data_IF_555500141486
#
_entry.id   IF_555500141486
#
_cell.length_a   1.000
_cell.length_b   1.000
_cell.length_c   1.000
_cell.angle_alpha   90.00
_cell.angle_beta   90.00
_cell.angle_gamma   90.00
#
_symmetry.space_group_name_H-M   'P 1'
#
loop_
_entity.id
_entity.type
_entity.pdbx_description
1 polymer ?
#
# COMPACT_ATOMS: atom_id res chain seq x y z
N UNK A 1 -13.62 -15.45 4.42
CA UNK A 1 -13.19 -13.86 4.88
C UNK A 1 -11.49 -14.16 5.20
N UNK A 2 -10.18 -13.87 4.63
CA UNK A 2 -8.90 -14.22 4.32
C UNK A 2 -8.55 -12.64 4.56
N UNK A 3 -8.46 -12.16 5.42
CA UNK A 3 -7.45 -10.88 6.23
C UNK A 3 -5.98 -11.46 6.22
N UNK A 4 -4.97 -11.00 5.15
CA UNK A 4 -3.51 -11.46 5.12
C UNK A 4 -3.12 -10.44 5.73
N UNK A 5 -2.21 -10.13 6.74
CA UNK A 5 -1.13 -9.15 7.38
C UNK A 5 0.12 -9.62 6.50
N UNK A 6 0.45 -9.06 5.39
CA UNK A 6 1.64 -8.99 5.06
C UNK A 6 2.63 -8.05 6.08
N UNK A 7 3.76 -8.58 5.86
CA UNK A 7 4.88 -7.33 5.78
C UNK A 7 5.17 -6.97 4.80
N UNK A 8 4.78 -5.82 3.94
CA UNK A 8 5.21 -6.10 2.33
C UNK A 8 6.77 -5.18 2.44
N UNK A 9 7.80 -6.19 2.27
CA UNK A 9 9.24 -5.69 2.01
C UNK A 9 8.99 -4.89 0.79
N UNK A 10 9.40 -3.25 0.91
CA UNK A 10 9.71 -2.43 0.06
C UNK A 10 11.24 -2.50 -0.16
N UNK A 11 11.48 -3.42 -1.23
CA UNK A 11 12.97 -3.52 -1.51
C UNK A 11 12.84 -2.42 -2.75
N UNK A 12 13.61 -1.59 -1.88
CA UNK A 12 14.27 -0.37 -2.41
C UNK A 12 15.28 -1.09 -2.94
N UNK A 13 15.68 -1.04 -4.28
CA UNK A 13 16.68 -1.83 -5.11
C UNK A 13 17.77 -0.81 -5.45
N UNK A 14 19.04 -0.94 -4.15
CA UNK A 14 19.76 0.51 -5.76
C UNK A 14 20.37 -0.67 -6.70
N UNK A 15 21.04 0.34 -7.75
CA UNK A 15 21.25 -0.05 -9.04
C UNK A 15 22.63 -0.83 -8.92
N UNK A 16 22.93 -1.22 -7.64
CA UNK A 16 24.23 -2.14 -7.56
C UNK A 16 23.68 -3.57 -8.17
N UNK A 17 23.02 -3.84 -7.83
CA UNK A 17 22.32 -5.69 -7.68
C UNK A 17 22.28 -6.05 -9.61
N UNK A 18 21.65 -4.67 -10.26
CA UNK A 18 21.34 -5.12 -11.57
C UNK A 18 22.54 -5.64 -12.36
N UNK A 19 23.72 -5.67 -12.25
CA UNK A 19 24.57 -5.98 -13.06
C UNK A 19 25.06 -7.27 -12.75
N UNK A 20 24.58 -8.14 -11.91
CA UNK A 20 24.83 -9.71 -12.06
C UNK A 20 23.35 -10.54 -12.65
N UNK A 21 22.70 -9.81 -13.39
CA UNK A 21 21.41 -10.80 -14.66
C UNK A 21 22.45 -10.62 -15.83
N UNK A 22 23.20 -11.59 -15.54
CA UNK A 22 23.90 -11.89 -17.43
C UNK A 22 22.64 -13.06 -17.83
N UNK A 23 22.41 -13.01 -19.29
CA UNK A 23 21.50 -13.76 -20.14
C UNK A 23 23.00 -14.32 -20.33
N UNK A 24 22.70 -16.07 -20.34
CA UNK A 24 23.65 -16.95 -21.38
C UNK A 24 23.33 -16.89 -22.64
N UNK A 25 24.35 -17.19 -22.57
CA UNK A 25 24.96 -17.07 -24.56
C UNK A 25 23.60 -18.14 -25.74
N UNK A 26 23.69 -17.79 -26.51
CA UNK A 26 23.60 -17.59 -28.18
C UNK A 26 23.23 -16.53 -28.83
N UNK A 27 24.53 -16.33 -30.09
CA UNK A 27 24.88 -15.48 -30.97
C UNK A 27 23.41 -16.27 -32.52
N UNK A 28 23.18 -15.22 -33.19
CA UNK A 28 23.36 -15.45 -35.04
C UNK A 28 24.32 -14.24 -35.42
N UNK A 29 24.78 -14.73 -36.26
CA UNK A 29 25.86 -13.43 -37.02
C UNK A 29 25.71 -12.66 -38.06
N UNK A 30 26.14 -11.41 -37.49
CA UNK A 30 26.18 -10.29 -38.98
C UNK A 30 26.94 -9.17 -38.42
N UNK A 31 28.17 -9.11 -39.21
CA UNK A 31 29.11 -7.75 -39.23
C UNK A 31 28.56 -6.94 -40.13
N UNK A 32 29.09 -5.41 -39.33
CA UNK A 32 28.25 -4.32 -40.09
C UNK A 32 29.84 -3.65 -39.05
N UNK A 33 30.73 -2.56 -39.88
CA UNK A 33 31.64 -1.76 -39.49
C UNK A 33 31.32 -0.78 -38.19
N UNK A 34 32.14 -0.22 -37.76
CA UNK A 34 32.06 0.70 -36.75
C UNK A 34 33.13 1.43 -37.03
N UNK A 35 33.14 2.90 -37.90
CA UNK A 35 33.70 4.02 -37.75
C UNK A 35 32.71 5.74 -37.32
N UNK A 36 33.54 5.97 -36.44
CA UNK A 36 33.01 7.80 -36.45
C UNK A 36 33.15 8.70 -34.81
N UNK A 37 33.91 8.52 -34.59
CA UNK A 37 34.31 9.35 -33.14
C UNK A 37 33.15 10.24 -31.86
N UNK A 38 33.67 10.79 -31.21
CA UNK A 38 33.98 11.02 -29.66
C UNK A 38 33.07 11.56 -28.50
N UNK A 39 33.34 11.70 -27.19
CA UNK A 39 32.82 12.19 -26.19
C UNK A 39 31.38 11.95 -26.02
N UNK A 40 31.01 11.93 -24.63
CA UNK A 40 30.61 12.75 -23.57
C UNK A 40 29.72 11.88 -22.63
N UNK A 41 30.13 12.11 -21.27
CA UNK A 41 29.06 11.91 -20.24
C UNK A 41 28.91 10.23 -19.68
N UNK A 42 29.65 10.78 -18.58
CA UNK A 42 29.30 9.93 -17.20
C UNK A 42 27.74 9.40 -17.23
N UNK A 43 27.65 8.14 -17.00
CA UNK A 43 25.82 8.28 -16.81
C UNK A 43 25.76 8.61 -15.46
N UNK A 44 25.10 9.21 -15.35
CA UNK A 44 24.42 9.83 -14.25
C UNK A 44 23.25 8.55 -13.68
N UNK A 45 23.83 8.54 -12.35
CA UNK A 45 22.85 7.42 -11.23
C UNK A 45 21.52 7.73 -11.19
N UNK A 46 20.82 7.15 -12.47
CA UNK A 46 19.16 7.06 -12.12
C UNK A 46 19.01 6.16 -10.82
N UNK A 47 18.11 7.08 -9.84
CA UNK A 47 17.76 5.85 -8.89
C UNK A 47 16.48 5.39 -9.61
N UNK A 48 16.57 4.34 -9.79
CA UNK A 48 15.06 3.01 -9.59
C UNK A 48 14.43 2.97 -8.45
N UNK A 49 13.03 4.37 -8.50
CA UNK A 49 12.12 3.32 -7.46
C UNK A 49 11.05 2.29 -7.90
N UNK A 50 11.73 1.16 -7.34
CA UNK A 50 10.51 0.14 -7.84
C UNK A 50 9.41 -0.37 -6.44
N UNK A 51 8.31 0.12 -6.82
CA UNK A 51 7.46 -0.44 -6.00
C UNK A 51 7.34 -2.37 -6.32
N UNK A 52 7.93 -3.12 -5.25
CA UNK A 52 7.77 -4.27 -5.44
C UNK A 52 6.67 -4.88 -4.69
N UNK A 53 5.32 -5.32 -4.91
CA UNK A 53 4.31 -5.99 -3.96
C UNK A 53 4.80 -7.34 -4.17
N UNK A 54 5.75 -7.46 -3.31
CA UNK A 54 5.97 -9.53 -3.50
C UNK A 54 5.39 -10.15 -2.59
N UNK A 55 3.75 -10.58 -2.76
CA UNK A 55 3.08 -11.73 -2.07
C UNK A 55 4.32 -12.79 -1.69
N UNK A 56 4.69 -12.91 -0.75
CA UNK A 56 5.99 -14.19 -0.63
C UNK A 56 4.91 -15.52 -0.19
N UNK A 57 4.40 -16.19 -0.29
CA UNK A 57 3.85 -17.29 0.44
C UNK A 57 4.83 -18.48 1.21
N UNK A 58 6.21 -17.86 1.54
CA UNK A 58 7.58 -18.34 2.11
C UNK A 58 7.17 -17.80 3.99
N UNK A 59 6.42 -19.06 4.77
CA UNK A 59 6.91 -18.73 6.00
C UNK A 59 8.35 -18.83 6.63
N UNK A 60 8.89 -17.53 6.49
CA UNK A 60 10.13 -16.87 6.33
C UNK A 60 9.82 -17.13 8.01
N UNK A 61 10.57 -17.59 8.46
CA UNK A 61 10.75 -18.12 10.34
C UNK A 61 9.92 -16.38 10.91
N UNK A 62 8.87 -16.86 11.45
CA UNK A 62 8.04 -15.71 11.92
C UNK A 62 8.93 -15.29 13.45
N UNK A 63 9.46 -14.15 13.41
CA UNK A 63 10.06 -13.99 15.06
C UNK A 63 9.17 -13.37 15.85
N UNK A 64 8.99 -13.53 17.32
CA UNK A 64 7.84 -13.55 18.44
C UNK A 64 6.58 -12.32 17.57
N UNK A 65 6.90 -11.52 17.21
CA UNK A 65 6.39 -10.15 17.03
C UNK A 65 5.11 -10.98 16.05
N UNK A 66 5.06 -11.13 14.92
CA UNK A 66 4.53 -12.03 14.17
C UNK A 66 3.63 -12.73 14.57
N UNK A 67 4.16 -13.97 15.63
CA UNK A 67 3.56 -14.74 16.04
C UNK A 67 2.65 -14.30 16.82
N UNK A 68 2.74 -13.15 18.06
CA UNK A 68 1.94 -12.69 18.33
C UNK A 68 1.08 -11.79 18.01
N UNK A 69 1.39 -11.51 16.46
CA UNK A 69 -0.08 -10.93 15.80
C UNK A 69 -0.74 -11.73 15.48
N UNK A 70 -0.53 -12.88 15.25
CA UNK A 70 -1.37 -13.79 13.81
C UNK A 70 -1.94 -14.34 15.47
N UNK A 71 -1.94 -14.65 16.61
CA UNK A 71 -2.66 -14.87 17.63
C UNK A 71 -3.84 -13.69 18.00
N UNK A 72 -3.35 -12.31 17.98
CA UNK A 72 -4.22 -11.57 18.04
C UNK A 72 -5.58 -11.03 16.76
N UNK A 73 -5.03 -11.81 15.99
CA UNK A 73 -5.80 -11.57 14.76
C UNK A 73 -6.80 -12.94 14.60
N UNK A 74 -6.40 -13.91 15.26
CA UNK A 74 -7.18 -15.11 15.31
C UNK A 74 -8.06 -15.34 16.57
N UNK A 75 -7.61 -14.27 17.70
CA UNK A 75 -8.71 -13.84 18.54
C UNK A 75 -9.90 -12.98 18.37
N UNK A 76 -9.17 -12.14 17.44
CA UNK A 76 -10.41 -11.35 17.00
C UNK A 76 -11.27 -11.73 16.18
N UNK A 77 -11.00 -11.94 14.93
CA UNK A 77 -11.91 -13.51 14.38
C UNK A 77 -12.63 -14.09 14.87
N UNK A 78 -12.26 -14.59 16.15
CA UNK A 78 -12.92 -15.68 17.03
C UNK A 78 -13.75 -15.02 17.83
N UNK A 79 -13.65 -14.24 18.14
CA UNK A 79 -14.84 -12.85 19.25
C UNK A 79 -15.61 -12.50 18.67
N UNK A 80 -15.45 -11.52 17.07
CA UNK A 80 -16.20 -11.56 16.03
C UNK A 80 -17.21 -12.49 15.27
N UNK A 81 -16.79 -14.03 15.43
CA UNK A 81 -17.53 -15.36 14.67
C UNK A 81 -18.69 -15.82 16.49
N UNK A 82 -18.38 -15.24 17.42
CA UNK A 82 -18.81 -15.81 18.49
C UNK A 82 -20.45 -14.55 18.59
N UNK A 83 -21.21 -15.75 18.30
CA UNK A 83 -22.96 -14.83 19.20
C UNK A 83 -22.80 -13.89 20.06
N UNK A 84 -23.00 -12.84 20.24
CA UNK A 84 -23.36 -11.69 20.94
C UNK A 84 -23.58 -12.33 22.40
N UNK A 85 -22.67 -12.03 23.85
CA UNK A 85 -23.03 -11.60 24.86
C UNK A 85 -21.91 -11.11 25.50
N UNK A 86 -22.53 -9.58 26.00
CA UNK A 86 -22.02 -8.58 26.52
C UNK A 86 -20.35 -8.24 25.93
N UNK A 87 -20.69 -7.04 24.86
CA UNK A 87 -19.04 -6.52 24.07
C UNK A 87 -19.61 -5.09 24.02
N UNK A 88 -18.11 -4.74 24.02
CA UNK A 88 -18.45 -3.07 23.79
C UNK A 88 -18.77 -3.07 22.34
N UNK A 89 -19.61 -1.48 22.60
CA UNK A 89 -19.84 -1.01 21.04
C UNK A 89 -18.73 -1.44 20.00
N UNK A 90 -19.71 -2.23 18.92
CA UNK A 90 -18.15 -2.38 18.24
C UNK A 90 -18.00 -1.66 16.84
N UNK A 91 -16.60 -0.99 16.68
CA UNK A 91 -16.25 0.00 15.83
C UNK A 91 -16.56 -0.23 14.33
N UNK A 92 -17.89 0.41 13.56
CA UNK A 92 -18.39 0.68 12.18
C UNK A 92 -17.69 1.60 11.37
N UNK A 93 -17.50 1.44 10.21
CA UNK A 93 -16.89 2.42 9.22
C UNK A 93 -18.39 2.59 8.61
N UNK A 94 -18.67 4.25 8.21
CA UNK A 94 -19.70 4.47 7.22
C UNK A 94 -20.00 3.67 5.92
N UNK A 95 -20.96 3.43 5.83
CA UNK A 95 -21.59 2.68 5.25
C UNK A 95 -21.16 2.90 3.57
N UNK A 96 -21.34 3.95 3.11
CA UNK A 96 -20.44 4.68 1.74
C UNK A 96 -19.43 5.29 1.93
N UNK A 97 -18.56 4.53 2.55
CA UNK A 97 -16.90 4.38 3.10
C UNK A 97 -16.52 4.52 1.45
N UNK A 98 -16.32 3.59 0.20
CA UNK A 98 -15.76 3.56 -1.03
C UNK A 98 -16.16 4.95 -1.52
N UNK A 99 -17.61 5.16 -1.89
CA UNK A 99 -17.82 6.58 -2.49
C UNK A 99 -17.03 7.87 -1.35
N UNK A 100 -16.72 7.74 -0.39
CA UNK A 100 -16.45 8.75 0.53
C UNK A 100 -14.52 8.96 0.25
N UNK A 101 -13.92 7.60 0.20
CA UNK A 101 -12.77 7.54 -0.06
C UNK A 101 -12.24 8.34 -1.71
N UNK A 102 -13.51 7.45 -2.43
CA UNK A 102 -13.35 7.90 -4.13
C UNK A 102 -13.35 9.48 -3.91
N UNK A 103 -14.48 10.07 -3.81
CA UNK A 103 -14.83 11.57 -3.60
C UNK A 103 -13.61 12.30 -3.17
N UNK A 104 -13.42 12.13 -2.20
CA UNK A 104 -12.38 12.55 -1.10
C UNK A 104 -11.04 12.64 -2.02
N UNK A 105 -10.62 11.74 -2.79
CA UNK A 105 -9.68 11.35 -3.59
C UNK A 105 -9.45 11.98 -4.75
N UNK A 106 -10.77 11.93 -5.42
CA UNK A 106 -10.94 12.81 -6.42
C UNK A 106 -11.06 14.23 -6.80
N UNK A 107 -11.16 14.76 -5.38
CA UNK A 107 -11.45 16.08 -4.30
C UNK A 107 -9.70 16.56 -4.42
N UNK A 108 -9.34 16.03 -3.34
CA UNK A 108 -7.80 16.64 -3.32
C UNK A 108 -6.85 16.26 -4.28
N UNK A 109 -7.07 15.21 -5.13
CA UNK A 109 -6.29 15.67 -6.25
C UNK A 109 -6.43 16.55 -7.08
N UNK A 110 -7.97 16.96 -7.83
CA UNK A 110 -8.10 18.03 -8.28
C UNK A 110 -7.45 19.21 -7.92
N UNK A 111 -7.39 19.70 -6.17
CA UNK A 111 -6.90 20.79 -5.48
C UNK A 111 -5.67 20.71 -5.29
N UNK A 112 -5.02 19.69 -5.50
CA UNK A 112 -3.86 19.80 -5.30
C UNK A 112 -3.12 19.56 -4.30
N UNK A 113 -3.54 19.09 -2.80
CA UNK A 113 -3.36 18.64 -1.69
C UNK A 113 -3.12 17.25 -2.08
N UNK A 114 -3.37 16.37 -2.89
CA UNK A 114 -2.65 14.87 -3.25
C UNK A 114 -2.09 14.64 -4.35
N UNK A 115 -1.28 14.12 -4.67
CA UNK A 115 0.10 13.71 -5.55
C UNK A 115 -0.44 12.47 -5.63
N UNK A 116 -0.97 12.21 -6.92
CA UNK A 116 -1.54 10.54 -7.39
C UNK A 116 -0.08 10.84 -9.12
N UNK A 117 0.21 9.36 -8.72
CA UNK A 117 2.07 9.49 -9.30
C UNK A 117 1.74 7.91 -10.35
N UNK A 118 1.19 8.27 -12.42
CA UNK A 118 0.55 6.92 -12.82
C UNK A 118 2.01 6.07 -13.18
N UNK A 119 1.38 5.14 -12.86
CA UNK A 119 2.62 3.30 -13.12
C UNK A 119 2.29 3.17 -14.30
N UNK A 120 3.04 2.39 -14.89
CA UNK A 120 2.85 1.19 -16.00
C UNK A 120 2.79 -0.13 -14.99
N UNK A 121 1.98 -0.98 -15.36
CA UNK A 121 2.24 -2.42 -14.62
C UNK A 121 2.43 -3.82 -15.63
N UNK A 122 3.12 -4.43 -14.86
CA UNK A 122 3.20 -5.99 -15.78
C UNK A 122 3.27 -6.97 -14.99
N UNK A 123 3.25 -8.43 -14.86
CA UNK A 123 3.34 -9.60 -14.44
C UNK A 123 4.47 -10.24 -14.49
N UNK A 124 5.41 -10.39 -13.69
CA UNK A 124 6.74 -10.78 -13.72
C UNK A 124 6.63 -12.43 -12.92
N UNK A 125 6.56 -13.41 -13.71
CA UNK A 125 6.93 -15.10 -13.20
C UNK A 125 8.45 -15.21 -12.72
N UNK A 126 8.71 -15.13 -11.27
CA UNK A 126 9.80 -15.29 -10.83
C UNK A 126 9.39 -17.17 -10.04
N UNK A 127 10.15 -18.25 -10.57
CA UNK A 127 10.09 -19.68 -10.07
C UNK A 127 8.26 -19.72 -9.72
N UNK A 128 8.08 -19.39 -10.62
CA UNK A 128 6.21 -19.99 -10.86
C UNK A 128 5.35 -18.85 -9.68
N UNK A 129 5.82 -17.94 -9.04
CA UNK A 129 5.25 -17.21 -8.82
C UNK A 129 5.06 -15.63 -9.25
N UNK A 130 3.56 -15.15 -9.61
CA UNK A 130 3.67 -13.77 -10.01
C UNK A 130 3.33 -12.90 -9.32
N UNK A 131 4.72 -11.35 -9.62
CA UNK A 131 4.69 -10.58 -9.04
C UNK A 131 4.06 -9.67 -10.03
N UNK A 132 3.33 -9.07 -9.11
CA UNK A 132 2.64 -7.51 -9.84
C UNK A 132 3.95 -6.10 -9.36
N UNK A 133 4.62 -5.72 -10.66
CA UNK A 133 5.20 -4.64 -10.94
C UNK A 133 4.90 -3.46 -11.25
N UNK A 134 4.74 -2.42 -10.89
CA UNK A 134 4.20 -1.29 -10.52
C UNK A 134 5.95 -0.45 -10.94
N UNK A 135 5.91 0.89 -12.28
CA UNK A 135 6.43 1.57 -12.73
C UNK A 135 6.19 2.75 -12.52
N UNK A 136 6.97 3.51 -11.87
CA UNK A 136 6.64 5.23 -11.90
C UNK A 136 8.13 6.37 -11.85
N UNK A 137 8.18 6.56 -13.35
CA UNK A 137 9.38 7.15 -13.56
C UNK A 137 9.12 8.64 -12.49
N UNK A 138 8.13 8.87 -12.29
CA UNK A 138 7.89 10.39 -11.55
C UNK A 138 8.19 9.99 -9.75
N UNK A 139 8.26 9.12 -9.31
CA UNK A 139 8.60 9.17 -8.01
C UNK A 139 10.52 9.21 -7.93
N UNK A 140 11.09 9.11 -9.33
CA UNK A 140 12.47 9.22 -8.85
C UNK A 140 12.54 11.22 -8.72
N UNK A 141 11.60 12.11 -9.14
CA UNK A 141 11.69 13.35 -8.87
C UNK A 141 10.79 13.98 -7.98
N UNK A 142 10.82 12.77 -6.29
CA UNK A 142 9.66 13.09 -5.64
C UNK A 142 10.59 14.34 -5.15
N UNK A 143 10.33 15.94 -4.60
CA UNK A 143 10.54 16.93 -3.98
C UNK A 143 11.50 16.79 -2.90
N UNK A 144 12.54 16.55 -2.58
CA UNK A 144 13.42 16.63 -1.53
C UNK A 144 13.09 17.74 -0.25
N UNK A 145 11.94 17.56 0.64
CA UNK A 145 12.26 18.51 1.62
C UNK A 145 13.61 19.50 1.53
N UNK A 146 13.02 20.70 2.27
CA UNK A 146 14.38 22.00 2.47
C UNK A 146 15.40 21.11 2.66
N UNK A 147 16.85 21.89 3.06
CA UNK A 147 17.67 21.12 3.83
C UNK A 147 17.59 21.33 5.03
N UNK A 148 17.32 20.18 5.99
CA UNK A 148 17.30 19.83 7.15
C UNK A 148 18.35 20.71 8.08
N UNK A 149 18.20 22.40 8.72
CA UNK A 149 18.90 23.16 9.40
C UNK A 149 19.12 22.04 10.37
N UNK A 150 20.28 21.36 10.78
CA UNK A 150 20.61 20.70 12.29
C UNK A 150 20.83 21.65 12.95
N UNK A 151 21.42 22.70 13.41
CA UNK A 151 21.15 23.98 14.10
C UNK A 151 20.04 24.05 15.25
N UNK A 152 19.02 23.40 14.83
CA UNK A 152 17.70 24.06 15.47
C UNK A 152 17.17 22.39 16.21
N UNK A 153 16.67 22.30 17.54
CA UNK A 153 15.94 21.37 17.76
C UNK A 153 14.73 21.23 16.81
N UNK A 154 14.26 20.16 15.87
CA UNK A 154 13.38 20.27 15.30
C UNK A 154 11.99 19.26 15.74
N UNK A 155 11.04 18.98 16.29
CA UNK A 155 10.19 18.17 16.45
C UNK A 155 10.12 17.42 15.48
N UNK A 156 9.85 16.21 16.10
CA UNK A 156 9.81 15.61 14.68
C UNK A 156 8.43 15.85 13.80
N UNK A 157 8.25 15.39 12.47
CA UNK A 157 7.39 16.40 11.97
C UNK A 157 6.56 15.02 12.14
N UNK A 158 5.36 14.68 12.46
CA UNK A 158 4.37 13.58 12.44
C UNK A 158 2.89 13.90 11.57
N UNK A 159 2.77 13.66 10.27
CA UNK A 159 2.15 13.94 9.63
C UNK A 159 0.31 13.74 9.70
N UNK A 160 0.45 12.69 11.06
CA UNK A 160 -1.11 12.00 11.03
C UNK A 160 -1.59 12.91 12.63
N UNK A 161 -0.54 13.66 13.44
CA UNK A 161 -1.16 14.78 14.34
C UNK A 161 -1.63 15.59 14.35
N UNK A 162 -1.59 16.15 12.76
CA UNK A 162 -2.43 17.42 11.95
C UNK A 162 -2.61 16.93 10.75
N UNK A 163 -3.13 15.75 10.49
CA UNK A 163 -3.40 15.76 9.54
C UNK A 163 -4.56 16.73 8.56
N UNK A 164 -3.67 17.12 7.12
CA UNK A 164 -4.44 18.07 5.98
C UNK A 164 -6.25 17.82 6.04
N UNK A 165 -7.30 18.70 6.21
CA UNK A 165 -8.24 18.47 6.26
C UNK A 165 -9.11 17.93 4.83
N UNK A 166 -8.21 18.43 3.86
CA UNK A 166 -8.57 17.72 2.38
C UNK A 166 -8.06 16.60 2.02
N UNK A 167 -7.42 15.78 3.16
CA UNK A 167 -7.23 14.17 2.62
C UNK A 167 -7.61 13.32 4.02
N UNK A 168 -8.41 14.12 5.06
CA UNK A 168 -9.23 13.82 5.99
C UNK A 168 -10.72 12.78 5.33
N UNK A 169 -10.80 11.47 5.91
CA UNK A 169 -11.88 10.82 5.00
C UNK A 169 -13.18 10.29 6.13
N UNK A 170 -12.70 10.21 7.19
CA UNK A 170 -13.61 10.21 8.23
C UNK A 170 -13.25 9.37 9.01
N UNK A 171 -13.84 9.93 10.68
CA UNK A 171 -13.10 9.21 12.06
C UNK A 171 -13.81 8.37 12.30
N UNK A 172 -13.22 7.39 12.74
CA UNK A 172 -13.47 5.59 12.70
C UNK A 172 -13.44 5.26 14.35
N UNK A 173 -14.44 5.24 14.29
CA UNK A 173 -14.37 4.84 16.36
C UNK A 173 -13.67 6.02 17.02
N UNK A 174 -13.66 5.56 18.51
CA UNK A 174 -12.57 6.65 19.55
C UNK A 174 -11.50 6.55 19.29
N UNK A 175 -10.89 5.99 18.76
CA UNK A 175 -9.18 5.57 18.23
C UNK A 175 -8.40 6.09 17.29
N UNK A 176 -9.34 6.20 16.38
CA UNK A 176 -9.14 6.23 14.59
C UNK A 176 -9.59 6.71 13.72
N UNK A 177 -8.98 7.29 12.87
CA UNK A 177 -9.12 8.06 11.91
C UNK A 177 -9.06 7.87 10.31
N UNK A 178 -9.76 8.00 9.41
CA UNK A 178 -9.15 7.30 8.01
C UNK A 178 -8.48 8.98 7.07
N UNK A 179 -7.61 8.76 6.54
CA UNK A 179 -6.84 9.40 5.64
C UNK A 179 -6.36 9.13 4.40
N UNK A 180 -6.31 9.90 3.46
CA UNK A 180 -5.59 9.78 2.05
C UNK A 180 -4.25 9.48 2.21
N UNK A 181 -3.45 8.41 1.63
CA UNK A 181 -1.85 8.47 1.39
C UNK A 181 -1.64 10.04 0.27
N UNK A 182 -0.99 11.09 0.16
CA UNK A 182 -0.48 12.33 0.15
C UNK A 182 -0.42 11.99 -1.32
N UNK A 183 0.87 10.61 -0.98
CA UNK A 183 1.87 10.46 -2.07
C UNK A 183 1.75 9.16 -2.96
N UNK A 184 -0.16 9.19 -3.75
CA UNK A 184 -0.60 7.71 -3.83
C UNK A 184 0.28 7.54 -5.30
N UNK A 185 0.58 6.08 -5.17
CA UNK A 185 1.15 5.24 -6.55
C UNK A 185 -0.23 4.30 -6.73
N UNK A 186 -1.28 3.92 -5.82
CA UNK A 186 -2.36 3.51 -6.37
C UNK A 186 -3.54 4.06 -5.80
N UNK A 187 -4.31 4.66 -6.74
CA UNK A 187 -5.32 4.75 -6.46
C UNK A 187 -6.06 5.16 -5.71
N UNK A 188 -6.84 5.66 -4.59
CA UNK A 188 -7.96 5.59 -3.83
C UNK A 188 -7.33 4.94 -2.27
N UNK A 189 -5.80 4.87 -2.26
CA UNK A 189 -4.92 4.41 -1.27
C UNK A 189 -5.17 5.04 -0.16
N UNK A 190 -6.12 5.07 0.82
CA UNK A 190 -5.90 5.46 2.22
C UNK A 190 -5.60 4.87 3.50
N UNK A 191 -5.48 5.36 4.50
CA UNK A 191 -4.62 5.19 5.59
C UNK A 191 -5.54 4.98 7.01
N UNK A 192 -5.79 4.07 7.90
CA UNK A 192 -6.00 4.15 9.17
C UNK A 192 -5.25 4.69 10.05
N UNK A 193 -4.86 5.57 10.70
CA UNK A 193 -4.57 5.74 11.52
C UNK A 193 -4.55 6.15 13.45
N UNK A 194 -4.07 5.67 13.73
CA UNK A 194 -4.35 6.30 15.53
C UNK A 194 -4.57 7.79 15.73
N UNK A 195 -5.45 8.11 16.95
CA UNK A 195 -6.07 9.29 17.12
C UNK A 195 -4.50 10.31 17.72
N UNK A 196 -4.39 9.03 18.85
CA UNK A 196 -3.39 9.25 19.48
C UNK A 196 -1.75 8.68 19.37
N UNK A 197 -0.72 9.49 19.45
CA UNK A 197 0.63 8.72 18.42
C UNK A 197 0.92 7.45 19.65
N UNK A 198 0.86 5.63 18.89
CA UNK A 198 1.23 5.07 19.04
C UNK A 198 2.52 4.77 18.17
N UNK A 199 3.62 3.73 18.67
CA UNK A 199 4.82 3.11 17.86
C UNK A 199 4.06 2.23 16.55
N UNK A 200 4.79 2.75 15.81
CA UNK A 200 4.58 2.18 14.72
C UNK A 200 5.74 0.48 14.74
N UNK A 201 6.21 0.32 15.93
CA UNK A 201 7.06 -1.12 15.71
C UNK A 201 6.18 -1.64 17.21
N UNK A 202 5.52 -1.24 17.83
CA UNK A 202 4.45 -2.10 18.47
C UNK A 202 3.22 -2.85 17.90
N UNK A 203 3.29 -4.25 18.18
CA UNK A 203 2.33 -4.90 18.03
C UNK A 203 0.60 -4.20 17.80
N UNK A 204 -0.04 -4.84 17.22
CA UNK A 204 -1.56 -3.85 16.85
C UNK A 204 -2.21 -4.79 17.96
N UNK A 205 -3.45 -3.51 18.11
CA UNK A 205 -4.07 -3.37 19.45
C UNK A 205 -5.49 -3.96 18.55
N UNK A 206 -6.28 -4.29 19.45
CA UNK A 206 -7.81 -5.25 19.10
C UNK A 206 -8.46 -4.21 18.15
N UNK A 207 -8.45 -2.81 18.94
CA UNK A 207 -8.90 -1.93 18.19
C UNK A 207 -8.45 -1.59 16.69
N UNK A 208 -7.40 -1.50 16.63
CA UNK A 208 -6.59 -1.64 15.28
C UNK A 208 -6.99 -2.52 14.40
N UNK A 209 -6.78 -3.60 14.72
CA UNK A 209 -7.57 -5.19 13.77
C UNK A 209 -9.49 -4.76 13.75
N UNK A 210 -10.29 -4.56 14.97
CA UNK A 210 -11.63 -3.73 14.84
C UNK A 210 -11.98 -3.32 13.83
N UNK A 211 -11.03 -2.27 13.41
CA UNK A 211 -11.24 -0.83 12.60
C UNK A 211 -11.09 -0.95 11.06
N UNK A 212 -10.13 -1.88 11.21
CA UNK A 212 -9.45 -2.33 10.13
C UNK A 212 -10.41 -3.33 9.68
N UNK A 213 -10.85 -4.08 10.38
CA UNK A 213 -12.54 -5.08 9.84
C UNK A 213 -13.33 -4.91 9.31
N UNK A 214 -14.19 -3.36 10.14
CA UNK A 214 -14.89 -2.70 9.89
C UNK A 214 -14.74 -2.20 8.14
N UNK A 215 -13.65 -1.77 7.87
CA UNK A 215 -13.38 -1.30 6.65
C UNK A 215 -13.55 -2.18 5.18
N UNK A 216 -12.95 -3.80 5.70
CA UNK A 216 -12.94 -4.39 5.19
C UNK A 216 -14.54 -4.72 4.82
N UNK A 217 -15.25 -4.99 5.54
CA UNK A 217 -16.42 -5.80 5.97
C UNK A 217 -17.42 -4.22 5.20
N UNK A 218 -17.12 -3.46 4.85
CA UNK A 218 -18.21 -1.86 4.11
C UNK A 218 -17.77 -2.62 2.68
N UNK A 219 -16.25 -2.63 2.11
CA UNK A 219 -15.90 -2.45 0.54
C UNK A 219 -16.60 -3.94 -0.16
N UNK A 220 -16.42 -5.24 1.31
CA UNK A 220 -16.83 -6.22 0.64
C UNK A 220 -18.72 -5.86 0.44
N UNK A 221 -19.12 -5.47 1.62
CA UNK A 221 -21.10 -5.05 1.59
C UNK A 221 -21.13 -4.55 0.12
N UNK A 222 -20.53 -3.44 -0.51
CA UNK A 222 -20.52 -2.63 -1.58
C UNK A 222 -20.13 -3.20 -2.77
N UNK A 223 -19.27 -4.14 -2.36
CA UNK A 223 -19.08 -5.61 -3.71
C UNK A 223 -20.51 -5.97 -3.80
N UNK A 224 -21.14 -6.36 -3.02
CA UNK A 224 -22.08 -7.24 -2.80
C UNK A 224 -23.59 -6.85 -3.55
N UNK A 225 -23.65 -5.78 -2.89
CA UNK A 225 -24.70 -4.53 -3.60
C UNK A 225 -24.01 -4.25 -5.62
N UNK A 226 -23.12 -3.76 -5.23
CA UNK A 226 -22.15 -3.76 -7.20
C UNK A 226 -23.12 -5.20 -8.11
N UNK A 227 -22.35 -6.39 -7.54
CA UNK A 227 -22.87 -7.90 -8.19
C UNK A 227 -23.95 -7.94 -8.68
N UNK A 228 -24.71 -7.70 -7.12
CA UNK A 228 -26.73 -7.95 -7.61
C UNK A 228 -27.22 -6.87 -8.25
N UNK A 229 -26.51 -5.43 -8.06
CA UNK A 229 -26.98 -4.99 -9.54
C UNK A 229 -26.46 -4.54 -10.82
N UNK A 230 -25.48 -5.86 -11.55
CA UNK A 230 -24.99 -6.33 -12.63
C UNK A 230 -23.71 -5.23 -12.89
N UNK A 231 -23.04 -4.83 -12.17
CA UNK A 231 -22.10 -3.78 -12.34
C UNK A 231 -20.84 -4.79 -11.77
N UNK A 232 -19.73 -4.56 -12.57
CA UNK A 232 -18.37 -5.39 -12.37
C UNK A 232 -17.17 -4.39 -12.35
N UNK A 233 -17.86 -3.14 -12.58
CA UNK A 233 -16.75 -2.48 -12.99
C UNK A 233 -16.08 -1.87 -11.80
N UNK A 234 -16.54 -1.74 -10.86
CA UNK A 234 -15.88 -1.50 -9.56
C UNK A 234 -16.41 0.29 -9.36
N UNK A 235 -17.64 0.41 -10.29
CA UNK A 235 -17.77 2.08 -10.40
C UNK A 235 -18.33 2.43 -9.02
N UNK A 236 -18.81 1.90 -7.67
CA UNK A 236 -18.94 2.25 -6.87
C UNK A 236 -17.96 2.06 -5.62
N UNK A 237 -16.63 2.04 -6.46
CA UNK A 237 -15.12 1.65 -5.27
C UNK A 237 -15.32 0.43 -4.31
N UNK A 238 -16.61 -0.38 -4.33
CA UNK A 238 -16.85 -1.42 -3.26
C UNK A 238 -15.60 -2.78 -4.32
N UNK A 239 -16.29 -2.47 -5.52
CA UNK A 239 -14.75 -4.05 -6.06
C UNK A 239 -14.58 -4.79 -5.50
N UNK A 240 -13.09 -5.74 -5.95
CA UNK A 240 -12.60 -6.94 -5.42
C UNK A 240 -12.49 -6.62 -4.36
N UNK A 241 -13.26 -6.08 -3.11
CA UNK A 241 -12.70 -6.28 -1.81
C UNK A 241 -11.39 -4.92 -1.16
N UNK A 242 -11.25 -5.47 -0.49
CA UNK A 242 -9.89 -4.16 0.13
C UNK A 242 -8.76 -4.75 0.81
N UNK A 243 -7.51 -4.65 0.38
CA UNK A 243 -6.36 -5.04 0.77
C UNK A 243 -5.79 -4.18 2.15
N UNK A 244 -5.29 -4.94 3.11
CA UNK A 244 -4.75 -4.28 4.06
C UNK A 244 -3.64 -4.50 4.63
N UNK A 245 -2.64 -3.87 5.20
CA UNK A 245 -1.20 -4.50 5.42
C UNK A 245 -0.63 -3.60 6.25
N UNK A 246 0.23 -4.10 7.40
CA UNK A 246 0.63 -3.37 8.77
C UNK A 246 2.39 -3.44 8.27
N UNK A 247 3.07 -2.39 8.16
CA UNK A 247 4.45 -2.47 7.91
C UNK A 247 5.30 -2.23 9.44
N UNK A 248 5.74 -3.26 10.28
CA UNK A 248 6.32 -2.91 11.70
C UNK A 248 7.24 -3.57 12.00
N UNK A 249 8.29 -2.82 12.27
CA UNK A 249 9.73 -2.55 12.63
C UNK A 249 10.80 -2.13 11.81
N UNK A 250 11.88 -2.21 12.20
CA UNK A 250 13.11 -0.91 11.23
C UNK A 250 13.28 -1.65 9.51
N UNK A 251 13.21 -3.09 9.84
CA UNK A 251 13.08 -3.50 8.00
C UNK A 251 12.20 -3.38 7.62
N UNK A 252 11.15 -2.95 7.92
CA UNK A 252 9.65 -3.70 7.31
C UNK A 252 9.30 -1.97 6.43
N UNK A 253 10.05 -1.16 5.78
CA UNK A 253 9.52 -0.14 4.60
C UNK A 253 8.90 0.90 5.37
N UNK A 254 8.33 0.81 6.88
CA UNK A 254 8.20 1.75 7.29
C UNK A 254 8.65 2.73 7.76
N UNK A 255 7.84 4.47 6.81
CA UNK A 255 8.18 5.71 6.88
C UNK A 255 7.85 6.63 7.75
N UNK A 256 7.23 6.38 8.82
CA UNK A 256 6.65 7.33 9.53
C UNK A 256 6.35 6.30 11.14
N UNK A 257 6.66 7.01 12.25
CA UNK A 257 6.83 6.08 13.70
C UNK A 257 5.52 6.19 14.21
N UNK A 258 4.48 6.65 14.09
CA UNK A 258 3.41 6.80 14.43
C UNK A 258 2.65 5.70 13.34
N UNK A 259 1.68 4.98 14.91
CA UNK A 259 1.08 3.40 13.96
C UNK A 259 -0.07 3.71 12.96
N UNK A 260 -0.26 3.29 11.87
CA UNK A 260 -1.08 3.56 10.87
C UNK A 260 -1.01 1.94 9.88
N UNK A 261 -2.09 1.19 9.73
CA UNK A 261 -2.44 0.40 8.72
C UNK A 261 -2.71 1.30 7.56
N UNK A 262 -2.15 0.50 5.95
CA UNK A 262 -2.47 1.06 4.94
C UNK A 262 -3.67 0.02 4.35
N UNK A 263 -4.46 0.71 3.28
CA UNK A 263 -5.28 0.31 2.87
C UNK A 263 -5.62 0.57 1.18
N UNK A 264 -6.12 -0.55 0.29
CA UNK A 264 -5.76 -0.47 -0.80
C UNK A 264 -7.16 -1.15 -1.60
N UNK A 265 -7.87 -0.43 -1.94
CA UNK A 265 -9.02 -0.91 -2.80
C UNK A 265 -8.77 -1.73 -3.62
N UNK A 266 -9.02 -3.36 -3.78
CA UNK A 266 -8.43 -4.24 -4.63
C UNK A 266 -9.01 -4.01 -6.11
N UNK A 267 -9.68 -3.14 -6.56
CA UNK A 267 -9.79 -2.80 -7.71
C UNK A 267 -9.24 -1.81 -8.27
N UNK A 268 -8.97 -0.55 -7.74
CA UNK A 268 -7.39 0.00 -7.74
C UNK A 268 -6.03 -0.80 -8.05
N UNK A 269 -5.70 -1.61 -7.20
CA UNK A 269 -4.98 -2.26 -7.58
C UNK A 269 -4.64 -3.07 -8.96
N UNK A 270 -5.82 -2.87 -9.63
CA UNK A 270 -5.97 -3.99 -11.23
C UNK A 270 -5.94 -3.04 -11.91
N UNK A 271 -5.69 -1.21 -11.72
CA UNK A 271 -5.12 -0.44 -12.66
C UNK A 271 -3.84 -0.45 -13.15
N UNK A 272 -3.99 -0.21 -14.96
CA UNK A 272 -3.12 -0.63 -15.40
C UNK A 272 -2.76 -1.82 -16.22
N UNK A 273 -3.78 -2.55 -15.89
CA UNK A 273 -3.83 -3.87 -16.30
C UNK A 273 -5.10 -4.18 -17.54
N UNK A 274 -4.67 -4.91 -18.60
CA UNK A 274 -5.60 -4.78 -19.35
C UNK A 274 -7.02 -5.59 -18.55
N UNK A 275 -8.01 -5.43 -19.31
CA UNK A 275 -9.24 -5.94 -18.40
C UNK A 275 -9.65 -7.58 -17.88
N UNK A 276 -8.47 -8.53 -18.90
CA UNK A 276 -8.63 -9.85 -18.84
C UNK A 276 -7.30 -10.51 -17.98
N UNK A 277 -6.59 -9.73 -17.58
CA UNK A 277 -4.74 -10.01 -16.90
C UNK A 277 -5.29 -10.36 -15.72
N UNK A 278 -4.67 -11.67 -16.30
CA UNK A 278 -5.15 -13.19 -14.89
C UNK A 278 -4.31 -12.91 -13.56
N UNK A 279 -4.63 -11.71 -13.16
CA UNK A 279 -4.12 -10.78 -11.80
C UNK A 279 -4.95 -10.93 -10.61
N UNK A 280 -4.94 -12.27 -9.53
CA UNK A 280 -5.62 -11.26 -8.51
C UNK A 280 -4.87 -11.66 -7.20
N UNK A 281 -5.65 -10.45 -6.61
CA UNK A 281 -5.22 -10.55 -4.88
C UNK A 281 -5.45 -11.67 -3.90
N UNK A 282 -4.23 -12.86 -4.28
CA UNK A 282 -4.54 -13.86 -3.79
C UNK A 282 -5.68 -15.00 -3.36
#
# INVERSE_FOLDING_TARGET
MRLYIFTLFALSVSAAAVNHITPRDNPPQHRGDCRGAPICGRPDQDVLCVEVSATVNAAISAGDKVAKQQVALSTVIQRLTASASAAMPRIKAPPNLPELVKSTFAKACSEGDLHYFPTKVTILDVDSIPFQLRFSPALASKPRGPPKDLSKPQKPFDPFADPLPALKVTDLGPSHYLVLNKFAVVPEHFILATTDFKSQTHVLEESDLEATLACIETYEAARRTETEQGHRDGSLGGGDGLYAFFNCGEHSGASQPHRHIQLLPVARMKDGFEPDAPWSVL
#
